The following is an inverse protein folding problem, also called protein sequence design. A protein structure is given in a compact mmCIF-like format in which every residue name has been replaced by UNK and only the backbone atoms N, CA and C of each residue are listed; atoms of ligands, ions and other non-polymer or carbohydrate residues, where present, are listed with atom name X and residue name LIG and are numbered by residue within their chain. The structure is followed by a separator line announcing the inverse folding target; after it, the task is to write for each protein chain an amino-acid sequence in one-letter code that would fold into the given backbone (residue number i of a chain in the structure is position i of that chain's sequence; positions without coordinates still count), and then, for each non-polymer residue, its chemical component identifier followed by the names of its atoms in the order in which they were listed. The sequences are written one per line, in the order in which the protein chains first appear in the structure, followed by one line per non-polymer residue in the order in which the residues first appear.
data_IF_313333088520
#
_entry.id   IF_313333088520
#
_cell.length_a   1.000
_cell.length_b   1.000
_cell.length_c   1.000
_cell.angle_alpha   90.00
_cell.angle_beta   90.00
_cell.angle_gamma   90.00
#
_symmetry.space_group_name_H-M   'P 1'
#
loop_
_entity.id
_entity.type
_entity.pdbx_description
1 polymer ?
#
# COMPACT_ATOMS: atom_id res chain seq x y z
N UNK A 1 26.15 39.44 -48.72
CA UNK A 1 25.01 38.67 -48.40
C UNK A 1 25.33 38.40 -46.93
N UNK A 2 26.14 37.22 -46.99
CA UNK A 2 26.41 36.52 -45.64
C UNK A 2 26.51 37.04 -44.57
N UNK A 3 28.08 38.31 -44.57
CA UNK A 3 28.93 39.12 -43.52
C UNK A 3 27.30 40.05 -43.31
N UNK A 4 26.43 40.36 -43.63
CA UNK A 4 25.68 41.23 -43.23
C UNK A 4 24.91 40.26 -42.23
N UNK A 5 24.06 39.29 -42.29
CA UNK A 5 23.75 38.24 -41.38
C UNK A 5 24.22 37.97 -40.37
N UNK A 6 25.33 37.74 -40.57
CA UNK A 6 26.07 37.52 -39.55
C UNK A 6 26.32 38.42 -38.36
N UNK A 7 26.78 39.61 -39.47
CA UNK A 7 26.60 41.07 -37.86
C UNK A 7 25.58 41.55 -37.70
N UNK A 8 24.12 41.06 -38.44
CA UNK A 8 22.44 41.62 -37.89
C UNK A 8 23.01 40.13 -36.70
N UNK A 9 23.13 39.90 -36.66
CA UNK A 9 22.93 37.92 -36.00
C UNK A 9 23.70 38.40 -34.29
N UNK A 10 25.44 38.75 -34.79
CA UNK A 10 26.37 39.56 -33.55
C UNK A 10 25.20 40.79 -32.76
N UNK A 11 25.16 41.74 -33.78
CA UNK A 11 24.22 42.99 -33.02
C UNK A 11 22.87 42.18 -32.35
N UNK A 12 21.72 41.76 -32.51
CA UNK A 12 20.42 40.65 -31.98
C UNK A 12 20.92 40.41 -30.72
N UNK A 13 22.30 39.59 -30.47
CA UNK A 13 22.88 38.90 -29.67
C UNK A 13 22.99 39.34 -28.60
N UNK A 14 23.85 41.10 -28.81
CA UNK A 14 24.59 42.13 -27.80
C UNK A 14 23.13 42.65 -27.02
N UNK A 15 21.79 43.21 -28.08
CA UNK A 15 20.85 43.82 -27.62
C UNK A 15 20.06 42.63 -26.54
N UNK A 16 20.03 41.47 -27.38
CA UNK A 16 19.64 40.31 -26.13
C UNK A 16 20.40 40.35 -24.72
N UNK A 17 21.85 40.36 -24.59
CA UNK A 17 22.55 40.50 -23.17
C UNK A 17 22.26 41.82 -22.85
N UNK A 18 21.27 42.67 -23.38
CA UNK A 18 21.40 44.25 -22.36
C UNK A 18 22.40 45.42 -22.98
N UNK A 19 23.17 45.01 -24.10
CA UNK A 19 24.36 45.64 -24.48
C UNK A 19 23.92 46.26 -25.77
N UNK A 20 24.89 47.98 -25.85
CA UNK A 20 24.44 48.76 -27.18
C UNK A 20 23.01 49.00 -27.00
N UNK A 21 22.48 49.36 -26.38
CA UNK A 21 20.98 49.71 -26.00
C UNK A 21 20.57 51.24 -26.96
N UNK A 22 21.49 51.83 -26.65
CA UNK A 22 21.46 53.48 -26.91
C UNK A 22 20.81 54.07 -28.58
N UNK A 23 20.92 53.21 -29.07
CA UNK A 23 19.80 53.16 -30.03
C UNK A 23 18.78 52.87 -30.74
N UNK A 24 18.33 52.38 -29.79
CA UNK A 24 16.64 51.71 -29.69
C UNK A 24 15.77 52.71 -29.46
N UNK A 25 14.66 53.37 -29.71
CA UNK A 25 13.36 53.58 -29.30
C UNK A 25 12.89 52.93 -28.22
N UNK A 26 12.07 53.86 -27.26
CA UNK A 26 11.39 53.00 -25.96
C UNK A 26 10.51 52.21 -26.22
N UNK A 27 10.31 52.38 -27.84
CA UNK A 27 8.96 50.63 -28.41
C UNK A 27 10.16 49.46 -28.54
N UNK A 28 10.62 49.55 -28.79
CA UNK A 28 11.78 48.97 -29.45
C UNK A 28 12.35 48.25 -28.18
N UNK A 29 12.77 49.34 -26.90
CA UNK A 29 13.38 48.55 -26.09
C UNK A 29 12.27 48.10 -25.21
N UNK A 30 10.95 48.09 -25.24
CA UNK A 30 9.98 47.67 -24.40
C UNK A 30 9.65 46.50 -25.34
N UNK A 31 9.47 46.37 -26.33
CA UNK A 31 9.18 44.63 -27.12
C UNK A 31 10.63 44.17 -27.02
N UNK A 32 11.99 44.04 -26.43
CA UNK A 32 12.97 43.81 -26.08
C UNK A 32 12.66 43.16 -24.67
N UNK A 33 11.85 44.27 -23.85
CA UNK A 33 11.39 43.29 -22.57
C UNK A 33 10.59 42.40 -22.63
N UNK A 34 9.98 42.43 -23.34
CA UNK A 34 8.85 41.21 -23.14
C UNK A 34 9.10 40.36 -24.14
N UNK A 35 10.07 40.20 -24.89
CA UNK A 35 10.27 39.39 -25.46
C UNK A 35 11.21 38.62 -24.34
N UNK A 36 12.35 39.12 -23.77
CA UNK A 36 13.06 38.49 -22.57
C UNK A 36 12.32 38.08 -21.66
N UNK A 37 11.37 38.70 -21.21
CA UNK A 37 10.71 38.44 -20.04
C UNK A 37 9.33 37.21 -20.49
N UNK A 38 8.89 37.11 -21.59
CA UNK A 38 8.45 35.86 -21.97
C UNK A 38 9.30 34.67 -22.38
N UNK A 39 10.58 34.73 -23.20
CA UNK A 39 11.55 33.53 -23.01
C UNK A 39 11.85 33.00 -21.72
N UNK A 40 12.23 34.04 -20.82
CA UNK A 40 12.79 33.95 -19.03
C UNK A 40 11.50 33.01 -18.55
N UNK A 41 10.18 33.55 -18.60
CA UNK A 41 9.19 32.83 -18.35
C UNK A 41 9.60 31.29 -18.75
N UNK A 42 9.16 30.91 -19.90
CA UNK A 42 9.64 30.11 -21.02
C UNK A 42 10.57 28.52 -20.24
N UNK A 43 11.38 29.45 -19.54
CA UNK A 43 12.53 28.64 -19.35
C UNK A 43 12.78 27.84 -17.61
N UNK A 44 11.97 28.88 -17.22
CA UNK A 44 11.74 28.52 -15.88
C UNK A 44 10.60 27.57 -15.61
N UNK A 45 9.71 27.88 -16.36
CA UNK A 45 8.08 26.96 -16.65
C UNK A 45 8.87 25.55 -17.28
N UNK A 46 9.87 25.40 -17.91
CA UNK A 46 10.22 24.27 -18.75
C UNK A 46 11.37 23.77 -17.37
N UNK A 47 12.32 24.61 -16.65
CA UNK A 47 12.92 23.75 -15.81
C UNK A 47 12.41 23.20 -14.58
N UNK A 48 10.81 24.18 -13.68
CA UNK A 48 10.30 23.55 -12.85
C UNK A 48 9.35 22.62 -13.18
N UNK A 49 8.64 22.22 -14.48
CA UNK A 49 8.43 20.87 -14.91
C UNK A 49 9.44 19.66 -15.00
N UNK A 50 10.79 19.76 -15.50
CA UNK A 50 11.35 18.88 -15.39
C UNK A 50 11.59 18.26 -14.01
N UNK A 51 11.89 19.26 -13.04
CA UNK A 51 12.27 18.85 -12.00
C UNK A 51 11.00 18.05 -11.20
N UNK A 52 10.02 18.92 -11.28
CA UNK A 52 8.53 18.15 -10.60
C UNK A 52 8.21 16.46 -11.06
N UNK A 53 8.83 16.33 -12.80
CA UNK A 53 8.18 14.85 -13.39
C UNK A 53 9.82 14.24 -12.68
N UNK A 54 10.83 14.72 -12.57
CA UNK A 54 11.89 13.83 -12.15
C UNK A 54 11.90 13.74 -10.72
N UNK A 55 11.20 14.62 -9.77
CA UNK A 55 10.60 14.22 -8.34
C UNK A 55 10.15 12.56 -8.66
N UNK A 56 9.09 13.26 -9.39
CA UNK A 56 7.73 12.26 -9.74
C UNK A 56 8.51 10.71 -9.80
N UNK A 57 9.43 10.84 -11.18
CA UNK A 57 9.91 9.40 -11.10
C UNK A 57 10.42 9.03 -10.09
N UNK A 58 11.57 9.65 -9.01
CA UNK A 58 12.64 9.28 -8.67
C UNK A 58 11.67 8.23 -7.35
N UNK A 59 10.11 9.37 -6.95
CA UNK A 59 9.53 8.82 -5.51
C UNK A 59 8.80 7.51 -6.47
N UNK A 60 8.06 7.05 -7.85
CA UNK A 60 8.19 6.36 -8.41
C UNK A 60 8.93 5.17 -8.21
N UNK A 61 10.08 5.19 -8.29
CA UNK A 61 11.15 4.24 -8.54
C UNK A 61 11.06 3.78 -7.05
N UNK A 62 11.59 4.79 -5.94
CA UNK A 62 11.86 4.53 -4.46
C UNK A 62 10.60 3.46 -3.89
N UNK A 63 9.28 3.71 -4.59
CA UNK A 63 8.07 2.58 -4.12
C UNK A 63 8.22 1.27 -4.88
N UNK A 64 8.49 1.15 -6.47
CA UNK A 64 8.59 0.00 -6.74
C UNK A 64 9.89 -0.67 -6.16
N UNK A 65 11.18 -0.09 -5.86
CA UNK A 65 12.31 -0.71 -5.87
C UNK A 65 11.99 -1.29 -4.10
N UNK A 66 11.42 -0.59 -3.56
CA UNK A 66 10.97 -1.09 -1.81
C UNK A 66 10.06 -1.90 -1.95
N UNK A 67 8.77 -2.17 -2.93
CA UNK A 67 7.98 -3.38 -3.09
C UNK A 67 8.44 -4.83 -3.27
N UNK A 68 9.57 -4.13 -4.53
CA UNK A 68 10.59 -5.71 -5.51
C UNK A 68 11.51 -6.07 -4.11
N UNK A 69 12.02 -5.19 -3.90
CA UNK A 69 12.73 -6.27 -2.27
C UNK A 69 12.30 -6.83 -1.61
N UNK A 70 10.76 -6.04 -1.18
CA UNK A 70 10.41 -7.06 -0.09
C UNK A 70 10.02 -8.19 -0.48
N UNK A 71 9.36 -7.83 -1.55
CA UNK A 71 8.85 -9.04 -2.21
C UNK A 71 9.76 -11.00 -2.36
N UNK A 72 10.90 -9.97 -3.29
CA UNK A 72 11.71 -10.74 -3.42
C UNK A 72 12.39 -11.19 -2.05
N UNK A 73 13.05 -10.79 -1.18
CA UNK A 73 13.15 -11.06 0.32
C UNK A 73 12.05 -12.24 0.53
N UNK A 74 10.95 -11.93 0.62
CA UNK A 74 9.58 -12.69 1.25
C UNK A 74 9.57 -14.05 0.59
N UNK A 75 10.39 -13.89 -0.89
CA UNK A 75 9.98 -15.22 -1.79
C UNK A 75 11.23 -15.99 -1.10
N UNK A 76 12.65 -15.57 -1.35
CA UNK A 76 13.88 -16.21 -0.62
C UNK A 76 13.04 -16.78 0.82
N UNK A 77 12.61 -16.06 1.61
CA UNK A 77 12.47 -16.85 2.92
C UNK A 77 11.54 -17.78 2.84
N UNK A 78 10.46 -18.25 1.91
CA UNK A 78 9.70 -19.35 2.11
C UNK A 78 10.53 -20.50 1.19
N UNK A 79 11.50 -20.07 0.22
CA UNK A 79 12.12 -20.94 -0.54
C UNK A 79 12.77 -21.55 0.20
N UNK A 80 13.54 -20.45 0.96
CA UNK A 80 14.71 -21.00 2.18
C UNK A 80 14.43 -22.41 2.95
N UNK A 81 15.65 -23.39 3.13
CA UNK A 81 15.10 -24.57 4.07
C UNK A 81 14.63 -24.30 5.21
N UNK A 82 15.22 -23.14 5.73
CA UNK A 82 13.99 -22.69 7.13
C UNK A 82 12.93 -22.64 6.96
N UNK A 83 12.64 -21.68 5.82
CA UNK A 83 11.11 -21.53 5.36
C UNK A 83 10.16 -22.55 5.09
N UNK A 84 10.80 -23.30 4.22
CA UNK A 84 9.99 -24.94 3.80
C UNK A 84 9.75 -25.25 4.91
N UNK A 85 11.00 -25.87 6.01
CA UNK A 85 10.47 -26.53 7.43
C UNK A 85 9.69 -25.76 8.21
N UNK A 86 9.73 -24.88 8.40
CA UNK A 86 8.37 -23.75 8.87
C UNK A 86 7.06 -24.10 8.54
N UNK A 87 7.18 -23.83 7.07
CA UNK A 87 5.73 -24.16 6.48
C UNK A 87 5.03 -25.84 6.45
N UNK A 88 5.93 -26.40 6.15
CA UNK A 88 5.81 -28.28 6.63
C UNK A 88 5.14 -28.56 7.71
N UNK A 89 5.87 -28.29 8.64
CA UNK A 89 5.52 -27.86 10.15
C UNK A 89 4.08 -27.41 10.81
N UNK A 90 3.99 -26.00 10.29
CA UNK A 90 2.67 -25.37 10.42
C UNK A 90 1.41 -26.26 9.69
N UNK A 91 1.84 -26.68 8.45
CA UNK A 91 0.88 -27.91 7.55
C UNK A 91 0.42 -29.31 8.48
N UNK A 92 1.46 -29.36 9.13
CA UNK A 92 1.38 -30.39 10.10
C UNK A 92 0.29 -30.50 11.29
N UNK A 93 1.10 -29.06 12.10
CA UNK A 93 0.38 -28.26 13.32
C UNK A 93 -1.35 -28.39 13.16
N UNK A 94 -1.05 -27.72 12.04
CA UNK A 94 -3.22 -27.65 11.50
C UNK A 94 -3.64 -29.10 11.23
N UNK A 95 -3.31 -30.28 11.06
CA UNK A 95 -3.71 -31.51 10.91
C UNK A 95 -4.24 -31.90 12.51
N UNK A 96 -2.55 -32.00 12.73
CA UNK A 96 -3.07 -32.22 15.08
C UNK A 96 -4.31 -31.49 15.39
N UNK A 97 -4.24 -30.20 14.87
CA UNK A 97 -5.25 -29.61 15.87
C UNK A 97 -6.37 -29.75 15.45
N UNK A 98 -6.92 -30.31 14.04
CA UNK A 98 -7.96 -30.49 13.62
C UNK A 98 -8.37 -32.18 14.23
N UNK A 99 -7.45 -32.70 14.21
CA UNK A 99 -7.51 -34.46 15.10
C UNK A 99 -7.97 -34.07 16.13
N UNK A 100 -7.38 -32.97 17.25
CA UNK A 100 -7.63 -33.25 18.70
C UNK A 100 -8.84 -32.59 18.76
N UNK A 101 -9.41 -31.82 17.77
CA UNK A 101 -10.41 -31.38 17.76
C UNK A 101 -11.76 -32.02 17.91
N UNK A 102 -11.76 -33.21 16.80
CA UNK A 102 -12.42 -33.98 16.83
C UNK A 102 -12.32 -35.56 17.71
N UNK A 103 -11.41 -35.84 18.58
CA UNK A 103 -11.60 -36.12 19.55
C UNK A 103 -11.91 -35.27 20.51
N UNK A 104 -11.76 -34.88 20.85
CA UNK A 104 -12.17 -34.15 21.91
C UNK A 104 -13.65 -33.73 21.32
N UNK A 105 -14.58 -33.94 20.78
CA UNK A 105 -16.15 -34.16 20.24
C UNK A 105 -16.50 -34.85 20.51
N UNK A 106 -15.64 -36.37 20.10
CA UNK A 106 -16.43 -38.07 20.70
C UNK A 106 -15.92 -38.54 22.18
N UNK A 107 -14.87 -37.58 22.37
CA UNK A 107 -14.55 -37.57 23.99
C UNK A 107 -15.80 -37.32 24.82
N UNK A 108 -16.16 -35.82 24.45
CA UNK A 108 -17.22 -35.21 24.93
C UNK A 108 -18.72 -36.20 24.57
N UNK A 109 -19.08 -36.79 23.19
CA UNK A 109 -19.93 -37.36 23.48
C UNK A 109 -19.83 -38.42 24.32
N UNK A 110 -18.69 -39.50 24.80
CA UNK A 110 -18.66 -40.75 25.61
C UNK A 110 -18.99 -40.15 26.78
N UNK A 111 -18.47 -39.27 27.27
CA UNK A 111 -18.23 -38.48 28.94
C UNK A 111 -20.08 -38.02 28.84
N UNK A 112 -20.65 -37.47 28.48
CA UNK A 112 -21.74 -36.89 28.61
C UNK A 112 -22.94 -38.17 27.70
N UNK A 113 -22.46 -39.18 27.40
CA UNK A 113 -23.87 -39.97 26.39
C UNK A 113 -24.06 -41.31 27.18
N UNK A 114 -23.87 -40.91 28.76
CA UNK A 114 -24.19 -41.79 29.29
C UNK A 114 -25.67 -41.14 30.45
N UNK A 115 -26.58 -40.41 29.51
CA UNK A 115 -27.84 -39.84 30.82
C UNK A 115 -28.70 -40.24 29.67
N UNK A 116 -29.01 -41.33 29.70
CA UNK A 116 -30.20 -42.51 29.68
C UNK A 116 -30.79 -43.72 29.80
N UNK A 117 -31.04 -44.38 31.76
CA UNK A 117 -31.54 -45.25 31.66
C UNK A 117 -32.44 -44.45 33.23
N UNK A 118 -33.81 -44.40 32.77
CA UNK A 118 -34.71 -44.52 34.08
C UNK A 118 -34.97 -43.19 34.60
N UNK A 119 -35.72 -42.67 33.69
CA UNK A 119 -36.89 -41.79 33.83
C UNK A 119 -38.23 -42.60 34.89
N UNK A 120 -37.80 -42.95 35.92
CA UNK A 120 -39.45 -43.22 36.61
C UNK A 120 -38.51 -43.05 38.49
N UNK A 121 -39.27 -42.60 38.91
CA UNK A 121 -39.49 -42.26 40.04
C UNK A 121 -38.78 -42.72 41.40
N UNK A 122 -37.65 -42.27 42.41
CA UNK A 122 -38.18 -41.73 43.47
C UNK A 122 -37.43 -40.65 44.35
N UNK A 123 -37.55 -39.31 44.57
CA UNK A 123 -37.54 -38.28 45.94
C UNK A 123 -36.24 -39.13 46.86
N UNK A 124 -35.19 -38.05 46.00
CA UNK A 124 -34.79 -37.73 48.34
C UNK A 124 -33.91 -36.29 47.43
N UNK A 125 -34.59 -35.06 47.97
CA UNK A 125 -34.00 -33.86 48.83
C UNK A 125 -32.89 -33.09 47.54
N UNK A 126 -33.37 -32.05 46.89
CA UNK A 126 -32.27 -30.98 47.33
C UNK A 126 -31.05 -30.33 48.36
N UNK A 127 -29.96 -30.46 48.44
CA UNK A 127 -29.58 -29.82 49.29
C UNK A 127 -28.52 -28.93 48.79
N UNK A 128 -29.74 -27.48 48.76
CA UNK A 128 -28.68 -26.24 48.69
C UNK A 128 -27.31 -25.59 48.02
N UNK A 129 -27.62 -24.52 46.73
CA UNK A 129 -27.46 -23.33 46.67
C UNK A 129 -26.36 -23.11 47.12
N UNK A 130 -26.03 -22.34 46.08
CA UNK A 130 -25.18 -20.82 45.80
C UNK A 130 -25.30 -20.96 44.20
N UNK A 131 -26.06 -19.45 44.26
CA UNK A 131 -26.15 -18.09 43.02
C UNK A 131 -25.37 -17.96 42.98
N UNK A 132 -23.77 -17.73 42.27
CA UNK A 132 -23.14 -17.29 41.66
C UNK A 132 -22.71 -16.88 40.18
N UNK A 133 -23.14 -16.65 39.32
CA UNK A 133 -22.66 -15.11 38.23
C UNK A 133 -21.46 -15.51 37.33
N UNK A 134 -21.62 -14.92 36.43
CA UNK A 134 -20.02 -14.94 35.99
C UNK A 134 -20.26 -15.22 34.61
N UNK A 135 -20.86 -14.77 33.21
CA UNK A 135 -20.31 -14.77 31.88
C UNK A 135 -19.21 -16.41 31.37
N UNK A 136 -19.71 -17.20 30.85
CA UNK A 136 -19.14 -17.27 29.48
C UNK A 136 -19.44 -18.46 28.56
N UNK A 137 -20.83 -18.43 28.24
CA UNK A 137 -21.00 -19.10 27.27
C UNK A 137 -20.84 -18.15 25.67
N UNK A 138 -19.59 -17.60 25.49
CA UNK A 138 -19.30 -17.25 24.10
C UNK A 138 -18.36 -18.82 23.35
N UNK A 139 -19.43 -19.58 23.26
CA UNK A 139 -18.76 -20.32 21.86
C UNK A 139 -17.87 -19.50 20.93
N UNK A 140 -16.21 -19.75 21.08
CA UNK A 140 -15.71 -19.33 20.17
C UNK A 140 -15.66 -19.80 19.01
N UNK A 141 -16.92 -19.06 17.88
CA UNK A 141 -16.48 -19.88 16.97
C UNK A 141 -15.75 -18.98 16.23
N UNK A 142 -14.21 -20.01 16.16
CA UNK A 142 -13.02 -19.63 15.51
C UNK A 142 -13.62 -19.98 13.84
N UNK A 143 -14.06 -18.73 13.18
CA UNK A 143 -14.60 -18.73 11.77
C UNK A 143 -12.94 -18.82 11.15
N UNK A 144 -12.40 -20.04 10.83
CA UNK A 144 -11.08 -20.87 9.85
C UNK A 144 -11.25 -19.76 8.73
N UNK A 145 -9.67 -18.58 8.95
CA UNK A 145 -9.36 -17.91 7.90
C UNK A 145 -8.95 -19.34 6.90
N UNK A 146 -9.57 -19.78 5.37
CA UNK A 146 -9.33 -20.44 4.69
C UNK A 146 -7.84 -19.54 4.03
N UNK A 147 -6.93 -20.16 3.47
CA UNK A 147 -5.69 -19.80 2.87
C UNK A 147 -6.33 -19.07 1.21
N UNK A 148 -6.20 -17.96 1.46
CA UNK A 148 -6.49 -17.32 0.11
C UNK A 148 -6.00 -17.38 -1.26
N UNK A 149 -6.12 -18.16 -2.05
CA UNK A 149 -6.00 -19.36 -3.08
C UNK A 149 -5.85 -17.91 -3.74
N UNK A 150 -4.42 -16.88 -3.87
CA UNK A 150 -4.25 -16.02 -5.12
C UNK A 150 -4.67 -16.71 -6.88
N UNK A 151 -6.32 -15.84 -6.98
CA UNK A 151 -6.60 -15.71 -8.20
C UNK A 151 -6.35 -14.81 -8.63
N UNK A 152 -5.31 -14.27 -9.64
CA UNK A 152 -4.74 -13.17 -10.31
C UNK A 152 -6.09 -13.15 -11.06
N UNK A 153 -6.63 -12.38 -10.76
CA UNK A 153 -7.87 -12.02 -12.14
C UNK A 153 -7.73 -10.48 -11.61
N UNK A 154 -8.11 -9.57 -12.06
CA UNK A 154 -8.28 -8.27 -12.46
C UNK A 154 -9.55 -7.65 -12.16
N UNK A 155 -9.91 -7.12 -11.46
CA UNK A 155 -10.56 -5.90 -11.81
C UNK A 155 -10.59 -4.13 -10.38
N UNK A 156 -10.20 -3.54 -11.70
CA UNK A 156 -9.84 -2.18 -11.14
C UNK A 156 -11.24 -1.53 -10.12
N UNK A 157 -10.55 -1.14 -8.96
CA UNK A 157 -11.82 -0.35 -8.20
C UNK A 157 -11.40 1.17 -7.61
N UNK A 158 -11.47 1.95 -8.27
CA UNK A 158 -11.44 3.32 -7.95
C UNK A 158 -11.40 3.95 -6.61
N UNK A 159 -10.30 4.37 -6.58
CA UNK A 159 -10.02 6.30 -5.68
C UNK A 159 -11.41 6.16 -4.90
N UNK A 160 -11.10 6.25 -3.75
CA UNK A 160 -11.50 7.02 -2.22
C UNK A 160 -10.63 7.13 -1.68
N UNK A 161 -9.59 8.36 -2.04
CA UNK A 161 -8.73 8.75 -1.00
C UNK A 161 -8.97 10.14 -0.14
N UNK A 162 -9.62 10.24 0.94
CA UNK A 162 -9.97 11.11 1.66
C UNK A 162 -9.24 12.55 1.78
N UNK A 163 -10.28 13.60 1.19
CA UNK A 163 -9.15 14.74 1.47
C UNK A 163 -8.68 15.55 2.68
N UNK A 164 -7.38 15.50 2.89
CA UNK A 164 -6.77 15.89 3.77
C UNK A 164 -6.90 17.30 3.71
N UNK A 165 -7.55 18.36 4.16
CA UNK A 165 -7.81 19.84 4.15
C UNK A 165 -6.54 20.17 5.21
N UNK A 166 -5.50 20.95 5.12
CA UNK A 166 -4.97 21.51 5.97
C UNK A 166 -5.19 22.67 6.02
N UNK A 167 -5.55 23.20 7.24
CA UNK A 167 -5.87 24.70 7.72
C UNK A 167 -4.16 25.50 7.57
#
# INVERSE_FOLDING_TARGET
MLRQQLQNLQENHRKIMGEELSGLSVKELQSLENQLEMSLKGVRMKKDQILIDEIQELNQKVDSDYLATHRDLFSQFFTSTNGSLIHQENVELYKKVNLISQENGELNKKAFGTRDVNGANRNASLSNSLSLEGDLHVAVHLQLCQPQQQNYDTQARATKLGRLQLN
#
